data_IF_826698282317
#
_entry.id   IF_826698282317
#
_cell.length_a   1.000
_cell.length_b   1.000
_cell.length_c   1.000
_cell.angle_alpha   90.00
_cell.angle_beta   90.00
_cell.angle_gamma   90.00
#
_symmetry.space_group_name_H-M   'P 1'
#
loop_
_entity.id
_entity.type
_entity.pdbx_description
1 polymer ?
#
# COMPACT_ATOMS: atom_id res chain seq x y z
N UNK A 1 -6.78 -9.46 -0.99
CA UNK A 1 -7.15 -9.59 -2.12
C UNK A 1 -5.49 -8.82 -3.18
N UNK A 2 -5.28 -7.99 -2.30
CA UNK A 2 -3.66 -7.13 -3.21
C UNK A 2 -2.83 -7.85 -2.60
N UNK A 3 -2.67 -8.57 -1.58
CA UNK A 3 -1.38 -9.59 -1.43
C UNK A 3 -1.93 -11.28 -2.12
N UNK A 4 -3.00 -11.34 -2.48
CA UNK A 4 -3.33 -12.62 -3.17
C UNK A 4 -2.86 -12.47 -4.80
N UNK A 5 -2.40 -11.07 -5.22
CA UNK A 5 -2.00 -11.11 -6.32
C UNK A 5 -0.44 -11.16 -6.06
N UNK A 6 0.17 -10.48 -5.04
CA UNK A 6 1.18 -10.61 -4.66
C UNK A 6 1.99 -11.44 -4.63
N UNK A 7 1.51 -12.55 -3.46
CA UNK A 7 1.83 -14.45 -2.91
C UNK A 7 2.13 -14.68 -4.95
N UNK A 8 1.01 -14.55 -5.86
CA UNK A 8 1.11 -15.08 -7.33
C UNK A 8 1.96 -14.30 -8.07
N UNK A 9 2.24 -13.08 -7.91
CA UNK A 9 3.48 -12.63 -8.85
C UNK A 9 4.57 -13.32 -8.33
N UNK A 10 5.14 -13.21 -7.08
CA UNK A 10 6.08 -13.92 -6.88
C UNK A 10 6.61 -15.66 -7.16
N UNK A 11 5.41 -15.97 -6.90
CA UNK A 11 5.53 -17.87 -7.26
C UNK A 11 5.63 -17.63 -9.25
N UNK A 12 5.12 -16.61 -9.90
CA UNK A 12 5.66 -16.30 -11.15
C UNK A 12 6.94 -15.77 -11.46
N UNK A 13 7.38 -14.84 -11.05
CA UNK A 13 8.87 -14.26 -10.73
C UNK A 13 9.94 -15.74 -10.15
N UNK A 14 9.58 -16.33 -9.45
CA UNK A 14 10.37 -17.23 -8.73
C UNK A 14 10.37 -18.72 -10.21
N UNK A 15 9.27 -18.32 -10.63
CA UNK A 15 8.98 -20.19 -11.66
C UNK A 15 9.89 -19.32 -12.91
N UNK A 16 10.26 -18.38 -13.64
CA UNK A 16 10.84 -17.51 -14.28
C UNK A 16 12.25 -17.45 -14.06
N UNK A 17 12.47 -18.18 -13.05
CA UNK A 17 14.21 -18.06 -12.26
C UNK A 17 14.80 -16.40 -11.87
N UNK A 18 13.64 -15.62 -11.93
CA UNK A 18 13.71 -13.90 -11.29
C UNK A 18 13.69 -14.26 -9.61
N UNK A 19 14.95 -13.76 -8.93
CA UNK A 19 14.92 -14.12 -7.93
C UNK A 19 14.32 -12.85 -6.96
N UNK A 20 13.94 -12.93 -5.83
CA UNK A 20 12.79 -11.93 -4.94
C UNK A 20 13.74 -11.06 -4.90
N UNK A 21 14.04 -9.60 -5.68
CA UNK A 21 14.97 -8.47 -4.89
C UNK A 21 14.38 -7.37 -4.06
N UNK A 22 13.17 -7.53 -4.01
CA UNK A 22 12.11 -6.77 -3.27
C UNK A 22 11.14 -7.58 -2.63
N UNK A 23 11.11 -7.32 -1.08
CA UNK A 23 9.58 -7.77 -0.15
C UNK A 23 8.89 -6.25 -0.11
N UNK A 24 7.75 -6.98 -1.18
CA UNK A 24 6.14 -5.88 -0.47
C UNK A 24 5.58 -6.59 0.13
N UNK A 25 4.84 -6.13 1.65
CA UNK A 25 3.86 -6.44 2.25
C UNK A 25 2.67 -5.99 2.00
N UNK A 26 1.61 -6.45 1.64
CA UNK A 26 0.20 -5.50 2.05
C UNK A 26 -0.84 -5.90 3.26
N UNK A 27 -0.60 -6.72 3.75
CA UNK A 27 -1.29 -7.48 4.95
C UNK A 27 -0.60 -6.57 6.04
N UNK A 28 -1.97 -6.20 6.80
CA UNK A 28 -1.39 -5.54 8.21
C UNK A 28 -3.25 -4.61 8.33
N UNK A 29 -3.47 -3.86 7.73
CA UNK A 29 -4.73 -3.54 8.26
C UNK A 29 -5.65 -4.01 8.69
N UNK A 30 -6.21 -2.95 9.87
CA UNK A 30 -7.06 -3.74 10.79
C UNK A 30 -8.18 -2.35 10.52
N UNK A 31 -9.40 -3.00 10.71
CA UNK A 31 -10.22 -2.04 11.11
C UNK A 31 -11.04 -1.92 12.62
N UNK A 32 -10.74 -0.84 13.48
CA UNK A 32 -11.16 -1.09 14.80
C UNK A 32 -12.10 -0.13 14.80
N UNK A 33 -13.40 -0.58 15.70
CA UNK A 33 -14.02 0.75 16.74
C UNK A 33 -13.33 0.80 17.80
N UNK A 34 -13.15 2.09 18.20
CA UNK A 34 -13.03 2.12 19.70
C UNK A 34 -14.23 2.92 20.24
N UNK A 35 -15.10 2.09 21.23
CA UNK A 35 -16.09 2.66 22.45
C UNK A 35 -15.81 3.46 23.09
N UNK A 36 -16.23 4.65 23.52
CA UNK A 36 -16.31 6.30 24.16
C UNK A 36 -15.34 6.80 23.37
N UNK A 37 -15.37 7.63 22.49
CA UNK A 37 -14.88 9.05 21.85
C UNK A 37 -15.32 10.15 22.69
N UNK A 38 -14.88 10.44 23.08
CA UNK A 38 -16.15 11.74 23.75
C UNK A 38 -15.67 13.16 23.01
N UNK A 39 -16.66 13.91 22.40
CA UNK A 39 -16.65 15.03 21.85
C UNK A 39 -15.37 15.72 22.07
N UNK A 40 -15.01 16.81 21.31
CA UNK A 40 -13.80 18.07 21.46
C UNK A 40 -14.62 18.73 22.76
N UNK A 41 -14.42 19.39 23.65
CA UNK A 41 -14.84 20.40 24.44
C UNK A 41 -14.61 21.77 23.40
N UNK A 42 -16.40 22.47 23.45
CA UNK A 42 -16.34 23.37 22.59
C UNK A 42 -15.41 24.83 23.09
N UNK A 43 -14.70 24.82 23.83
CA UNK A 43 -13.69 25.93 24.16
C UNK A 43 -12.57 25.53 24.66
N UNK A 44 -12.05 24.33 24.29
CA UNK A 44 -10.52 24.48 24.56
C UNK A 44 -9.92 23.36 23.15
N UNK A 45 -8.58 24.20 23.13
CA UNK A 45 -7.70 23.47 22.02
C UNK A 45 -8.03 21.92 21.87
N UNK A 46 -8.46 21.60 20.71
CA UNK A 46 -9.01 19.91 20.57
C UNK A 46 -7.12 19.35 20.63
N UNK A 47 -6.95 18.61 21.49
CA UNK A 47 -5.79 17.83 21.81
C UNK A 47 -5.76 16.16 21.52
N UNK A 48 -7.16 16.03 20.99
CA UNK A 48 -7.97 14.34 20.83
C UNK A 48 -6.55 14.16 19.05
N UNK A 49 -6.26 13.17 19.45
CA UNK A 49 -5.27 12.65 18.42
C UNK A 49 -6.56 11.26 17.74
N UNK A 50 -7.62 10.87 18.09
CA UNK A 50 -8.89 10.19 17.19
C UNK A 50 -9.98 10.84 17.79
N UNK A 51 -10.61 11.03 16.79
CA UNK A 51 -11.88 11.88 16.97
C UNK A 51 -13.30 10.77 15.97
N UNK A 52 -12.84 10.14 15.44
CA UNK A 52 -13.50 9.27 14.79
C UNK A 52 -13.70 7.34 15.53
N UNK A 53 -14.90 7.04 15.81
CA UNK A 53 -14.90 5.77 16.61
C UNK A 53 -14.41 4.63 15.63
N UNK A 54 -14.98 4.83 14.30
CA UNK A 54 -14.16 3.42 13.72
C UNK A 54 -12.83 4.35 12.75
N UNK A 55 -12.12 3.51 11.99
CA UNK A 55 -10.42 4.10 12.32
C UNK A 55 -9.94 2.77 11.85
N UNK A 56 -9.29 3.17 10.54
CA UNK A 56 -8.18 1.65 9.71
C UNK A 56 -6.32 2.40 10.64
N UNK A 57 -6.54 0.95 11.01
CA UNK A 57 -4.79 1.03 11.80
C UNK A 57 -4.16 0.06 11.23
N UNK A 58 -2.79 0.58 11.06
CA UNK A 58 -1.78 -0.60 10.40
C UNK A 58 -1.12 -0.50 11.62
N UNK A 59 0.32 -1.41 12.47
CA UNK A 59 1.07 -1.55 12.54
C UNK A 59 1.99 -0.71 12.18
N UNK A 60 2.62 -0.31 13.72
CA UNK A 60 3.54 0.66 13.76
C UNK A 60 5.17 -0.29 13.24
N UNK A 61 6.02 0.11 11.84
CA UNK A 61 6.98 -0.55 11.78
C UNK A 61 7.70 -0.30 12.86
N UNK A 62 8.76 -0.96 12.99
CA UNK A 62 10.35 -0.66 13.60
C UNK A 62 11.00 -0.49 12.34
N UNK A 63 11.31 0.80 12.11
CA UNK A 63 12.29 0.59 10.71
C UNK A 63 13.78 1.68 11.32
N UNK A 64 14.25 0.51 10.74
CA UNK A 64 16.00 1.03 11.15
C UNK A 64 16.27 1.97 10.77
N UNK A 65 16.03 2.51 9.79
CA UNK A 65 16.08 3.47 8.33
C UNK A 65 15.14 3.85 7.68
N UNK A 66 14.29 5.19 7.61
CA UNK A 66 13.65 5.32 6.40
C UNK A 66 14.25 6.22 5.51
N UNK A 67 14.17 6.34 4.14
CA UNK A 67 14.93 6.43 2.75
C UNK A 67 13.98 7.60 2.96
N UNK A 68 12.86 7.59 1.99
CA UNK A 68 11.67 8.56 1.56
C UNK A 68 10.29 7.92 1.75
N UNK A 69 9.35 8.52 1.36
CA UNK A 69 8.35 8.18 0.49
C UNK A 69 7.77 8.30 -0.79
N UNK A 70 7.43 7.36 -1.70
CA UNK A 70 7.57 7.83 -2.80
C UNK A 70 6.17 7.31 -3.60
N UNK A 71 5.45 8.33 -4.57
CA UNK A 71 4.78 7.88 -5.15
C UNK A 71 4.89 7.18 -6.59
N UNK A 72 4.70 5.42 -6.79
CA UNK A 72 5.00 5.34 -7.59
C UNK A 72 3.96 5.25 -9.19
N UNK A 73 2.84 5.12 -8.64
CA UNK A 73 1.44 4.77 -9.75
C UNK A 73 0.63 5.71 -9.09
N UNK A 74 0.31 7.09 -9.99
CA UNK A 74 -1.21 7.96 -9.67
C UNK A 74 -2.76 7.37 -10.19
N UNK A 75 -3.05 7.95 -9.51
CA UNK A 75 -5.18 7.56 -10.25
C UNK A 75 -4.31 8.66 -11.49
N UNK A 76 -4.28 9.63 -11.72
CA UNK A 76 -3.74 10.38 -12.88
C UNK A 76 -2.61 10.48 -13.67
N UNK A 77 -1.54 10.06 -12.62
CA UNK A 77 0.12 10.28 -13.06
C UNK A 77 0.57 8.83 -13.32
N UNK A 78 0.73 8.40 -14.96
CA UNK A 78 0.83 7.25 -15.21
C UNK A 78 2.50 6.68 -15.92
N UNK A 79 3.07 7.65 -15.03
CA UNK A 79 4.82 7.97 -15.40
C UNK A 79 5.36 6.96 -15.24
N UNK A 80 6.14 6.02 -15.94
CA UNK A 80 6.63 5.28 -15.64
C UNK A 80 7.86 5.10 -14.98
N UNK A 81 8.05 4.08 -14.24
CA UNK A 81 9.28 3.93 -13.25
C UNK A 81 10.85 3.97 -14.01
N UNK A 82 11.54 4.62 -13.63
CA UNK A 82 13.00 4.38 -14.03
C UNK A 82 13.59 3.64 -13.27
N UNK A 83 13.99 3.62 -11.89
CA UNK A 83 14.69 2.92 -10.83
C UNK A 83 14.28 0.80 -10.84
N UNK A 84 15.41 0.45 -10.52
CA UNK A 84 14.41 -1.08 -10.54
C UNK A 84 13.36 -1.09 -9.28
N UNK A 85 13.40 -0.32 -8.50
CA UNK A 85 11.95 -0.39 -7.63
C UNK A 85 10.67 -0.10 -8.15
N UNK A 86 10.77 0.83 -8.70
CA UNK A 86 9.57 1.11 -9.59
C UNK A 86 9.07 0.23 -10.58
N UNK A 87 10.03 0.38 -11.40
CA UNK A 87 10.44 -1.31 -12.31
C UNK A 87 9.25 -2.38 -12.12
N UNK A 88 9.70 -3.09 -10.56
CA UNK A 88 9.24 -4.30 -10.09
C UNK A 88 7.73 -3.46 -9.89
N UNK A 89 7.19 -2.61 -9.62
CA UNK A 89 6.25 -2.03 -8.86
C UNK A 89 5.24 -1.95 -10.59
N UNK A 90 5.72 -1.38 -11.38
CA UNK A 90 4.97 -1.09 -13.10
C UNK A 90 4.62 -2.90 -13.19
N UNK A 91 5.59 -3.64 -13.19
CA UNK A 91 5.39 -5.02 -13.78
C UNK A 91 4.05 -5.73 -12.56
N UNK A 92 4.80 -5.65 -11.30
CA UNK A 92 3.42 -6.00 -10.55
C UNK A 92 2.16 -5.19 -10.90
N UNK A 93 1.72 -3.99 -11.10
CA UNK A 93 0.80 -3.33 -11.50
C UNK A 93 0.00 -3.89 -12.75
N UNK A 94 1.16 -4.25 -13.58
CA UNK A 94 0.91 -4.98 -14.71
C UNK A 94 0.28 -6.22 -14.95
N UNK A 95 1.22 -7.10 -14.15
CA UNK A 95 0.41 -8.44 -13.78
C UNK A 95 -0.71 -8.45 -12.86
N UNK A 96 -1.25 -7.66 -12.27
CA UNK A 96 -2.72 -7.61 -11.69
C UNK A 96 -3.64 -7.81 -12.91
N UNK A 97 -3.44 -6.40 -13.84
CA UNK A 97 -4.06 -6.12 -14.52
C UNK A 97 -4.62 -7.66 -15.63
N UNK A 98 -3.37 -8.16 -15.85
CA UNK A 98 -3.44 -9.39 -17.01
C UNK A 98 -3.80 -10.40 -15.87
N UNK A 99 -4.10 -10.47 -15.30
CA UNK A 99 -4.08 -11.65 -14.01
C UNK A 99 -5.32 -11.80 -13.91
N UNK A 100 -6.40 -10.01 -13.72
CA UNK A 100 -7.43 -10.11 -13.34
C UNK A 100 -8.49 -10.12 -14.70
N UNK A 101 -8.02 -10.51 -15.98
CA UNK A 101 -8.57 -10.44 -17.19
C UNK A 101 -9.19 -8.51 -17.15
N UNK A 102 -8.40 -7.94 -16.87
CA UNK A 102 -8.74 -6.43 -17.17
C UNK A 102 -9.61 -5.89 -16.32
N UNK A 103 -9.82 -6.89 -15.29
CA UNK A 103 -11.01 -6.29 -14.52
C UNK A 103 -10.67 -5.48 -12.86
N UNK A 104 -9.68 -5.85 -12.92
CA UNK A 104 -8.55 -5.18 -11.74
C UNK A 104 -7.65 -4.18 -11.76
N UNK A 105 -7.88 -3.07 -11.70
CA UNK A 105 -6.53 -2.11 -11.52
C UNK A 105 -5.80 -1.58 -10.41
N UNK A 106 -4.69 -1.69 -9.84
CA UNK A 106 -4.07 -1.28 -8.50
C UNK A 106 -3.69 0.25 -8.82
N UNK A 107 -3.70 1.08 -8.21
CA UNK A 107 -3.94 2.73 -8.74
C UNK A 107 -3.52 3.43 -7.73
N UNK A 108 -3.07 4.43 -7.38
CA UNK A 108 -2.10 5.49 -6.35
C UNK A 108 -0.99 4.70 -5.51
N UNK A 109 -0.52 3.83 -5.94
CA UNK A 109 0.46 2.91 -4.98
C UNK A 109 1.50 3.91 -4.72
N UNK A 110 1.82 4.33 -3.54
CA UNK A 110 2.51 5.27 -2.89
C UNK A 110 3.10 4.64 -1.68
N UNK A 111 3.91 4.58 -1.42
CA UNK A 111 4.94 3.55 0.06
C UNK A 111 6.08 4.38 0.46
N UNK A 112 6.09 4.14 1.70
CA UNK A 112 7.56 4.68 2.32
C UNK A 112 8.95 3.27 1.84
N UNK A 113 9.83 4.03 1.34
CA UNK A 113 11.19 3.56 0.88
C UNK A 113 11.55 2.83 2.16
N UNK A 114 11.83 1.98 3.04
CA UNK A 114 12.50 1.46 4.53
C UNK A 114 13.52 0.23 3.96
N UNK A 115 15.25 0.31 4.83
CA UNK A 115 15.59 -0.28 5.23
C UNK A 115 15.67 -1.38 5.77
N UNK A 116 15.23 -2.70 6.03
CA UNK A 116 15.37 -3.58 6.84
C UNK A 116 16.22 -4.70 6.42
N UNK A 117 17.37 -4.98 7.52
CA UNK A 117 18.32 -5.44 6.67
C UNK A 117 17.85 -6.88 6.60
N UNK A 118 18.25 -7.90 5.77
CA UNK A 118 19.06 -7.05 4.54
C UNK A 118 18.44 -7.24 3.46
N UNK A 119 17.11 -6.93 3.33
CA UNK A 119 15.96 -6.67 2.28
C UNK A 119 14.96 -4.71 2.53
N UNK A 120 15.25 -4.47 1.05
CA UNK A 120 14.55 -3.07 1.33
C UNK A 120 13.03 -3.47 1.05
N UNK A 121 12.53 -3.04 2.00
CA UNK A 121 10.96 -2.92 2.03
C UNK A 121 10.77 -1.88 1.86
N UNK A 122 8.88 -2.03 0.72
CA UNK A 122 8.50 -0.90 0.30
C UNK A 122 6.88 -1.11 1.18
N UNK A 123 6.73 -0.44 2.17
CA UNK A 123 5.60 -0.47 2.55
C UNK A 123 4.50 0.48 2.11
N UNK A 124 3.38 0.09 1.28
CA UNK A 124 2.29 0.68 1.02
C UNK A 124 1.39 1.69 1.58
N UNK A 125 1.52 3.11 1.92
CA UNK A 125 0.95 3.75 2.64
C UNK A 125 -0.27 4.24 1.79
N UNK A 126 -0.63 3.76 0.41
CA UNK A 126 -1.89 4.09 -0.08
C UNK A 126 -1.72 3.04 -1.37
N UNK A 127 -3.28 2.41 -1.13
CA UNK A 127 -3.54 1.88 -2.44
C UNK A 127 -4.92 1.43 -2.74
N UNK A 128 -5.14 2.67 -4.13
CA UNK A 128 -6.61 2.17 -4.63
C UNK A 128 -6.70 1.17 -5.85
N UNK A 129 -7.68 0.08 -5.58
CA UNK A 129 -8.45 -0.31 -6.07
C UNK A 129 -9.30 -0.27 -7.36
N UNK A 130 -9.13 0.10 -8.45
CA UNK A 130 -10.03 0.35 -9.88
C UNK A 130 -10.65 -0.85 -10.39
N UNK A 131 -12.00 -1.05 -9.97
CA UNK A 131 -12.81 -2.37 -10.73
C UNK A 131 -13.09 -1.52 -12.26
N UNK A 132 -13.36 -2.51 -12.92
CA UNK A 132 -13.62 -2.18 -14.64
C UNK A 132 -15.18 -1.68 -14.73
N UNK A 133 -16.00 -2.09 -13.13
CA UNK A 133 -17.25 -1.17 -13.43
C UNK A 133 -17.26 -0.05 -12.65
N UNK A 134 -16.09 0.83 -12.60
CA UNK A 134 -15.38 1.96 -12.36
C UNK A 134 -15.74 2.02 -10.66
N UNK A 135 -16.20 1.07 -9.73
CA UNK A 135 -15.99 1.05 -8.32
C UNK A 135 -14.29 1.19 -7.66
N UNK A 136 -14.10 2.26 -6.99
CA UNK A 136 -12.81 2.63 -6.41
C UNK A 136 -12.81 2.18 -5.32
N UNK A 137 -12.09 1.07 -4.71
CA UNK A 137 -11.83 0.81 -3.14
C UNK A 137 -10.10 1.26 -3.23
N UNK A 138 -10.58 2.51 -1.76
CA UNK A 138 -9.31 3.04 -1.48
C UNK A 138 -9.03 1.95 0.07
N UNK A 139 -7.62 1.73 -0.34
CA UNK A 139 -6.83 1.45 1.31
C UNK A 139 -6.21 2.42 1.54
N UNK A 140 -6.18 3.28 2.54
CA UNK A 140 -5.26 3.78 2.91
C UNK A 140 -4.52 3.63 4.31
N UNK A 141 -3.72 3.59 4.38
CA UNK A 141 -2.46 2.97 5.46
C UNK A 141 -2.03 4.34 6.06
N UNK A 142 -2.58 4.63 7.42
CA UNK A 142 -2.44 6.04 7.91
C UNK A 142 -0.72 5.95 8.28
N UNK A 143 -0.18 6.98 7.53
CA UNK A 143 1.11 7.34 8.68
C UNK A 143 0.90 8.28 9.72
#
# INVERSE_FOLDING_TARGET
MAQFFLDSFYAQAKAAGLGNIYLMESHRCFCWTCKNITPPPDDKEDTQSLIFEDFLATPLLQIDKYIEERKFFGNDNFRSNTDTLGCFIDAYVHYVVCNSFEDILFADIQGGIIVLQPHLRLMCSKLGIISKDGSLCLFCYGC
#
